data_IF_410656299712
#
_entry.id   IF_410656299712
#
_cell.length_a   1.000
_cell.length_b   1.000
_cell.length_c   1.000
_cell.angle_alpha   90.00
_cell.angle_beta   90.00
_cell.angle_gamma   90.00
#
_symmetry.space_group_name_H-M   'P 1'
#
loop_
_entity.id
_entity.type
_entity.pdbx_description
1 polymer ?
#
# COMPACT_ATOMS: atom_id res chain seq x y z
N UNK A 1 60.66 0.62 21.62
CA UNK A 1 59.64 1.57 21.89
C UNK A 1 58.95 0.98 20.15
N UNK A 2 57.94 0.23 20.91
CA UNK A 2 57.26 -0.55 19.74
C UNK A 2 55.82 -1.69 20.19
N UNK A 3 55.34 -1.60 21.44
CA UNK A 3 54.83 -2.55 22.24
C UNK A 3 53.63 -1.67 22.70
N UNK A 4 53.80 -0.35 22.98
CA UNK A 4 52.22 0.61 23.62
C UNK A 4 51.46 0.99 22.42
N UNK A 5 51.64 1.03 20.77
CA UNK A 5 50.86 1.80 19.53
C UNK A 5 49.92 0.35 19.42
N UNK A 6 50.12 -0.59 19.83
CA UNK A 6 49.07 -1.65 19.03
C UNK A 6 48.16 -2.07 20.43
N UNK A 7 48.31 -1.77 22.05
CA UNK A 7 47.32 -1.46 22.66
C UNK A 7 46.44 -0.44 22.62
N UNK A 8 46.76 0.77 22.08
CA UNK A 8 46.14 1.89 21.95
C UNK A 8 45.05 1.93 21.08
N UNK A 9 45.58 0.86 19.88
CA UNK A 9 44.60 1.02 18.90
C UNK A 9 43.95 0.01 18.71
N UNK A 10 43.74 -0.86 19.90
CA UNK A 10 42.58 -2.04 20.03
C UNK A 10 41.78 -1.58 20.84
N UNK A 11 42.16 -0.48 21.75
CA UNK A 11 41.40 -0.15 23.03
C UNK A 11 40.73 1.37 21.94
N UNK A 12 40.51 1.73 21.06
CA UNK A 12 40.38 3.00 20.15
C UNK A 12 39.07 2.06 19.61
N UNK A 13 39.73 1.16 18.80
CA UNK A 13 39.04 0.07 17.78
C UNK A 13 37.66 -0.45 18.20
N UNK A 14 37.65 -0.93 19.80
CA UNK A 14 36.53 -0.93 20.62
C UNK A 14 35.68 -0.05 21.05
N UNK A 15 36.11 0.97 21.19
CA UNK A 15 35.65 2.06 21.89
C UNK A 15 34.61 2.97 21.05
N UNK A 16 35.12 3.04 19.09
CA UNK A 16 35.10 2.86 17.95
C UNK A 16 33.18 1.90 17.85
N UNK A 17 33.79 1.05 17.84
CA UNK A 17 32.98 0.32 17.80
C UNK A 17 31.51 0.16 18.37
N UNK A 18 31.77 0.31 19.87
CA UNK A 18 30.53 0.80 21.05
C UNK A 18 30.30 2.07 20.71
N UNK A 19 30.48 2.90 20.20
CA UNK A 19 30.00 4.30 19.98
C UNK A 19 29.24 4.04 18.41
N UNK A 20 29.83 3.32 17.57
CA UNK A 20 28.97 3.28 16.33
C UNK A 20 27.59 2.27 16.46
N UNK A 21 27.43 1.20 17.71
CA UNK A 21 26.77 0.68 17.83
C UNK A 21 25.62 1.18 18.82
N UNK A 22 25.90 2.18 19.56
CA UNK A 22 25.06 2.71 20.09
C UNK A 22 24.40 3.85 19.31
N UNK A 23 24.98 4.89 18.58
CA UNK A 23 24.59 5.62 17.29
C UNK A 23 23.61 4.50 16.51
N UNK A 24 23.87 3.22 16.02
CA UNK A 24 23.39 2.90 15.24
C UNK A 24 21.86 2.50 15.52
N UNK A 25 22.16 1.73 17.07
CA UNK A 25 20.97 1.33 17.67
C UNK A 25 20.25 2.35 18.23
N UNK A 26 20.77 3.72 18.69
CA UNK A 26 19.88 5.14 18.72
C UNK A 26 19.07 5.85 17.47
N UNK A 27 19.30 5.33 16.60
CA UNK A 27 18.74 6.00 15.57
C UNK A 27 17.67 4.77 14.69
N UNK A 28 17.87 3.43 15.36
CA UNK A 28 16.43 2.62 15.20
C UNK A 28 15.74 2.59 15.86
N UNK A 29 15.91 3.51 17.24
CA UNK A 29 15.00 3.56 18.34
C UNK A 29 14.18 5.00 17.80
N UNK A 30 15.18 6.12 16.59
CA UNK A 30 14.65 7.11 16.99
C UNK A 30 13.69 7.14 15.26
N UNK A 31 13.38 6.77 14.65
CA UNK A 31 12.45 7.05 13.33
C UNK A 31 11.16 5.74 13.43
N UNK A 32 11.10 5.65 15.10
CA UNK A 32 9.59 5.23 15.52
C UNK A 32 9.06 6.18 15.94
N UNK A 33 9.59 7.51 16.55
CA UNK A 33 8.45 7.94 18.04
C UNK A 33 8.71 9.37 16.75
N UNK A 34 7.95 9.67 15.72
CA UNK A 34 7.57 11.15 15.70
C UNK A 34 6.86 11.38 17.50
N UNK A 35 7.47 12.42 16.98
CA UNK A 35 7.98 12.86 18.78
C UNK A 35 6.31 13.28 19.53
N UNK A 36 6.22 12.37 20.02
CA UNK A 36 4.93 12.47 21.53
C UNK A 36 5.38 13.24 21.99
N UNK A 37 4.44 14.42 22.04
CA UNK A 37 4.31 15.21 22.81
C UNK A 37 3.63 14.41 24.08
N UNK A 38 3.85 14.85 25.20
CA UNK A 38 2.95 14.45 26.87
C UNK A 38 2.05 14.71 26.87
N UNK A 39 0.83 14.05 26.45
CA UNK A 39 -0.31 14.71 26.11
C UNK A 39 -1.14 15.18 27.35
N UNK A 40 -1.63 16.16 26.77
CA UNK A 40 -2.12 17.78 28.24
C UNK A 40 -3.35 16.27 28.53
N UNK A 41 -3.26 16.54 29.47
CA UNK A 41 -4.31 15.34 30.55
C UNK A 41 -5.69 15.52 30.46
N UNK A 42 -6.01 16.32 29.68
CA UNK A 42 -7.16 17.46 29.36
C UNK A 42 -8.15 17.36 28.18
N UNK A 43 -7.51 16.34 27.26
CA UNK A 43 -7.81 17.31 25.52
C UNK A 43 -8.75 16.46 25.34
N UNK A 44 -9.52 15.39 25.54
CA UNK A 44 -11.00 14.86 25.57
C UNK A 44 -11.72 15.89 26.12
N UNK A 45 -11.51 16.78 27.78
CA UNK A 45 -12.59 17.28 28.12
C UNK A 45 -12.82 18.15 27.19
N UNK A 46 -12.10 19.30 26.79
CA UNK A 46 -12.34 20.13 25.41
C UNK A 46 -13.71 19.61 24.50
N UNK A 47 -13.91 18.37 24.06
CA UNK A 47 -14.65 18.03 23.39
C UNK A 47 -15.87 16.99 23.80
N UNK A 48 -15.60 16.73 25.16
CA UNK A 48 -16.82 15.93 25.93
C UNK A 48 -18.16 16.78 26.15
N UNK A 49 -18.91 18.44 25.72
CA UNK A 49 -19.67 18.53 25.70
C UNK A 49 -20.06 18.63 24.54
N UNK A 50 -21.25 18.22 23.55
CA UNK A 50 -21.61 18.40 22.41
C UNK A 50 -22.12 20.34 22.29
N UNK A 51 -21.92 20.74 21.63
CA UNK A 51 -21.80 22.40 21.17
C UNK A 51 -22.72 22.54 19.71
N UNK A 52 -22.72 23.86 19.65
CA UNK A 52 -23.56 24.45 18.38
C UNK A 52 -22.84 23.43 17.17
N UNK A 53 -21.30 23.31 16.92
CA UNK A 53 -20.76 22.69 15.52
C UNK A 53 -20.86 21.57 16.03
N UNK A 54 -21.41 20.81 16.81
CA UNK A 54 -21.66 19.34 16.87
C UNK A 54 -23.05 18.88 16.64
N UNK A 55 -23.74 20.27 16.92
CA UNK A 55 -25.15 20.16 15.43
C UNK A 55 -24.94 20.48 14.53
N UNK A 56 -24.22 21.16 13.63
CA UNK A 56 -23.71 21.23 12.63
C UNK A 56 -23.27 20.22 11.70
N UNK A 57 -22.73 19.98 12.58
CA UNK A 57 -21.58 18.54 12.01
C UNK A 57 -22.91 17.42 11.96
N UNK A 58 -23.96 17.27 12.05
CA UNK A 58 -24.95 16.09 12.83
C UNK A 58 -26.06 16.70 11.88
N UNK A 59 -26.36 17.54 11.45
CA UNK A 59 -27.68 18.07 10.80
C UNK A 59 -27.82 17.43 9.51
N UNK A 60 -28.29 16.87 8.92
CA UNK A 60 -28.64 15.95 7.46
C UNK A 60 -28.79 16.58 6.77
N UNK A 61 -29.37 17.68 7.10
CA UNK A 61 -29.87 19.11 5.87
C UNK A 61 -28.59 19.79 5.28
N UNK A 62 -27.38 19.91 6.34
CA UNK A 62 -26.21 20.67 5.72
C UNK A 62 -25.27 20.09 4.85
N UNK A 63 -24.57 20.46 4.13
CA UNK A 63 -23.36 20.16 3.27
C UNK A 63 -22.00 20.77 3.79
N UNK A 64 -21.19 20.32 3.50
CA UNK A 64 -19.80 21.16 3.97
C UNK A 64 -19.25 21.34 2.73
N UNK A 65 -18.56 22.68 2.84
CA UNK A 65 -17.82 23.18 2.12
C UNK A 65 -15.85 23.86 3.17
N UNK A 66 -15.38 23.89 1.88
CA UNK A 66 -13.89 24.74 1.67
C UNK A 66 -14.00 25.96 1.54
N UNK A 67 -14.01 26.62 2.11
CA UNK A 67 -13.75 27.77 1.59
C UNK A 67 -12.36 28.57 2.26
N UNK A 68 -11.26 28.80 0.76
CA UNK A 68 -10.32 29.39 0.71
C UNK A 68 -10.81 30.63 0.95
N UNK A 69 -9.53 31.17 1.66
CA UNK A 69 -9.46 32.58 2.36
C UNK A 69 -8.66 33.61 1.48
N UNK A 70 -9.57 34.84 0.60
CA UNK A 70 -8.38 35.28 -0.07
C UNK A 70 -7.47 36.59 0.76
N UNK A 71 -8.00 37.21 2.01
CA UNK A 71 -7.76 38.15 3.26
C UNK A 71 -8.81 37.60 4.43
N UNK A 72 -7.88 38.74 5.48
CA UNK A 72 -8.67 38.11 6.98
C UNK A 72 -9.93 38.61 6.98
N UNK A 73 -10.35 39.70 6.18
CA UNK A 73 -11.31 40.39 6.39
C UNK A 73 -12.99 39.77 5.96
N UNK A 74 -12.61 38.79 4.74
CA UNK A 74 -13.49 38.12 4.39
C UNK A 74 -13.54 37.19 5.38
N UNK A 75 -12.72 36.38 6.74
CA UNK A 75 -12.97 35.37 7.64
C UNK A 75 -14.07 36.08 8.60
N UNK A 76 -14.05 37.35 8.75
CA UNK A 76 -14.67 38.37 9.59
C UNK A 76 -16.35 37.99 9.29
N UNK A 77 -16.56 37.88 7.82
CA UNK A 77 -17.72 38.30 7.17
C UNK A 77 -18.51 36.70 7.15
N UNK A 78 -17.47 35.62 7.19
CA UNK A 78 -18.29 34.25 7.44
C UNK A 78 -17.87 33.89 8.34
N UNK A 79 -17.57 34.49 9.39
CA UNK A 79 -17.85 34.13 10.72
C UNK A 79 -19.40 34.86 11.46
N UNK A 80 -19.45 35.50 10.97
CA UNK A 80 -21.20 36.16 10.88
C UNK A 80 -22.46 35.83 10.66
N UNK A 81 -21.73 34.72 9.33
CA UNK A 81 -22.90 33.93 8.78
C UNK A 81 -23.57 32.45 9.68
N UNK A 82 -22.66 32.50 10.90
CA UNK A 82 -22.90 31.19 11.69
C UNK A 82 -22.91 29.82 11.52
N UNK A 83 -22.36 29.51 10.30
CA UNK A 83 -22.07 28.45 9.65
C UNK A 83 -20.88 27.81 10.04
N UNK A 84 -19.56 28.78 10.48
CA UNK A 84 -18.46 28.05 10.13
C UNK A 84 -18.40 26.89 11.52
N UNK A 85 -17.89 25.64 10.94
CA UNK A 85 -17.85 24.36 11.18
C UNK A 85 -16.08 24.22 11.60
N UNK A 86 -14.92 24.68 11.31
CA UNK A 86 -14.05 24.82 11.84
C UNK A 86 -12.78 25.92 11.07
N UNK A 87 -11.82 26.30 11.62
CA UNK A 87 -10.94 27.25 11.26
C UNK A 87 -9.62 26.53 10.83
N UNK A 88 -9.49 26.07 9.81
CA UNK A 88 -7.73 25.50 9.74
C UNK A 88 -6.81 27.03 9.52
N UNK A 89 -6.69 28.26 9.52
CA UNK A 89 -5.94 28.91 9.05
C UNK A 89 -6.04 29.81 7.34
N UNK A 90 -5.65 29.00 6.90
CA UNK A 90 -5.74 28.79 5.33
C UNK A 90 -7.16 29.14 4.83
N UNK A 91 -8.31 28.41 5.00
CA UNK A 91 -9.46 28.38 4.94
C UNK A 91 -10.49 27.73 6.24
N UNK A 92 -11.86 27.78 5.56
CA UNK A 92 -12.39 27.80 6.80
C UNK A 92 -13.46 26.41 6.25
N UNK A 93 -13.71 25.65 7.03
CA UNK A 93 -14.67 24.83 6.64
C UNK A 93 -16.83 25.52 7.40
N UNK A 94 -17.20 25.38 6.19
CA UNK A 94 -18.96 25.79 6.68
C UNK A 94 -19.99 24.71 6.29
N UNK A 95 -20.74 24.78 7.36
CA UNK A 95 -21.65 23.51 7.11
C UNK A 95 -23.15 24.34 6.27
N UNK A 96 -23.57 24.57 4.81
CA UNK A 96 -24.46 25.10 4.25
C UNK A 96 -25.64 24.34 4.19
N UNK A 97 -26.94 25.06 3.88
CA UNK A 97 -27.85 24.92 3.16
C UNK A 97 -27.34 24.14 1.66
N UNK A 98 -27.74 22.90 1.36
CA UNK A 98 -27.65 22.54 0.13
C UNK A 98 -26.59 23.52 -1.18
N UNK A 99 -25.50 23.13 -1.12
CA UNK A 99 -24.81 24.26 -2.06
C UNK A 99 -25.30 24.15 -3.67
N UNK A 100 -25.82 25.40 -3.87
CA UNK A 100 -25.69 25.64 -5.06
C UNK A 100 -24.28 25.65 -5.61
N UNK A 101 -24.27 25.18 -7.24
CA UNK A 101 -22.93 26.15 -7.72
C UNK A 101 -23.13 27.42 -8.25
N UNK A 102 -22.29 27.87 -7.31
CA UNK A 102 -22.27 29.34 -7.11
C UNK A 102 -21.61 29.12 -9.05
N UNK A 103 -21.80 30.26 -9.64
CA UNK A 103 -20.96 30.35 -10.66
C UNK A 103 -20.42 31.39 -11.01
N UNK A 104 -20.27 32.24 -9.89
CA UNK A 104 -20.00 33.80 -9.64
C UNK A 104 -19.30 34.10 -7.94
N UNK A 105 -17.86 33.72 -7.68
CA UNK A 105 -17.54 34.70 -6.89
C UNK A 105 -15.91 33.92 -6.99
N UNK A 106 -15.14 34.61 -7.07
CA UNK A 106 -13.51 34.44 -6.64
C UNK A 106 -13.30 33.51 -5.43
N UNK A 107 -14.04 33.18 -4.72
CA UNK A 107 -13.58 31.99 -3.81
C UNK A 107 -14.06 30.61 -4.10
N UNK A 108 -13.33 29.65 -4.79
CA UNK A 108 -13.47 28.36 -4.88
C UNK A 108 -13.93 27.80 -3.83
N UNK A 109 -15.58 27.62 -3.53
CA UNK A 109 -16.44 26.56 -2.86
C UNK A 109 -16.01 24.94 -3.34
N UNK A 110 -14.97 24.57 -2.77
CA UNK A 110 -14.85 22.92 -2.54
C UNK A 110 -16.01 22.38 -1.70
N UNK A 111 -16.32 21.31 -2.40
CA UNK A 111 -17.67 20.46 -1.60
C UNK A 111 -16.40 19.48 -0.72
N UNK A 112 -16.74 19.50 0.58
CA UNK A 112 -16.01 18.22 1.11
C UNK A 112 -17.17 17.09 1.58
N UNK A 113 -16.35 15.89 0.93
CA UNK A 113 -17.37 14.83 0.39
C UNK A 113 -17.49 14.28 2.00
N UNK A 114 -18.12 13.49 1.85
CA UNK A 114 -19.34 13.17 3.33
C UNK A 114 -19.23 11.76 3.74
N UNK A 115 -19.35 11.17 2.50
CA UNK A 115 -19.28 9.32 1.67
C UNK A 115 -17.88 8.76 3.02
N UNK A 116 -18.56 7.68 3.52
CA UNK A 116 -17.43 6.84 4.11
C UNK A 116 -17.19 5.62 3.05
N UNK A 117 -15.97 5.68 2.76
CA UNK A 117 -15.63 4.51 1.38
C UNK A 117 -14.72 3.55 2.54
N UNK A 118 -15.40 2.15 2.41
CA UNK A 118 -14.90 0.90 2.78
C UNK A 118 -14.28 -0.26 1.56
N UNK A 119 -13.95 -1.14 1.91
CA UNK A 119 -13.73 -2.20 1.14
C UNK A 119 -15.20 -2.99 -0.34
N UNK A 120 -16.04 -2.62 0.92
CA UNK A 120 -16.92 -3.60 0.12
C UNK A 120 -17.84 -2.37 -0.79
N UNK A 121 -17.72 -1.01 -0.42
CA UNK A 121 -18.16 -0.02 -0.87
C UNK A 121 -18.09 1.64 -0.10
N UNK A 122 -19.36 2.45 -0.73
CA UNK A 122 -19.41 3.75 0.01
C UNK A 122 -21.09 3.73 0.57
N UNK A 123 -20.84 4.55 1.12
CA UNK A 123 -21.99 4.44 2.01
C UNK A 123 -22.36 6.38 2.79
N UNK A 124 -23.35 7.09 2.98
CA UNK A 124 -23.49 8.12 3.28
C UNK A 124 -24.03 7.88 4.72
N UNK A 125 -23.65 8.12 6.00
CA UNK A 125 -24.14 8.23 7.10
C UNK A 125 -25.30 7.95 8.00
N UNK A 126 -25.96 9.36 7.08
CA UNK A 126 -27.48 9.79 7.52
C UNK A 126 -28.54 9.45 6.76
N UNK A 127 -28.14 9.35 4.96
CA UNK A 127 -28.97 9.09 4.20
C UNK A 127 -29.60 7.45 3.87
N UNK A 128 -28.59 6.67 4.15
CA UNK A 128 -28.67 5.72 4.00
C UNK A 128 -28.91 4.63 4.60
N UNK A 129 -30.46 4.23 5.06
CA UNK A 129 -31.01 3.65 6.13
C UNK A 129 -30.21 2.38 6.94
N UNK A 130 -28.92 1.78 6.24
CA UNK A 130 -28.75 0.78 7.14
C UNK A 130 -27.46 1.25 7.60
N UNK A 131 -27.10 2.91 7.79
CA UNK A 131 -26.07 3.29 8.59
C UNK A 131 -26.31 3.35 9.78
N UNK A 132 -27.47 3.57 10.75
CA UNK A 132 -27.97 4.37 11.61
C UNK A 132 -26.33 4.07 12.40
N UNK A 133 -26.53 5.59 13.24
CA UNK A 133 -25.35 5.35 14.03
C UNK A 133 -25.84 4.18 15.52
N UNK A 134 -24.93 3.99 15.84
CA UNK A 134 -25.21 2.88 16.69
C UNK A 134 -25.09 3.82 17.69
N UNK A 135 -26.36 3.55 18.76
CA UNK A 135 -26.44 4.59 19.83
C UNK A 135 -24.91 3.72 20.63
N UNK A 136 -24.74 5.44 20.85
CA UNK A 136 -23.44 4.61 22.30
C UNK A 136 -23.57 3.39 23.20
N UNK A 137 -24.99 3.71 24.13
CA UNK A 137 -25.37 2.49 24.14
C UNK A 137 -25.55 1.13 23.74
N UNK A 138 -25.63 0.64 22.23
CA UNK A 138 -25.80 -0.16 21.68
C UNK A 138 -23.85 -0.88 21.25
N UNK A 139 -23.74 0.26 21.03
CA UNK A 139 -21.75 0.33 20.92
C UNK A 139 -21.15 -0.33 22.11
N UNK A 140 -21.98 0.00 23.65
CA UNK A 140 -21.60 -0.70 24.86
C UNK A 140 -21.76 -1.96 25.10
N UNK A 141 -23.35 -2.16 24.41
CA UNK A 141 -23.80 -3.40 24.73
C UNK A 141 -22.86 -4.35 24.05
N UNK A 142 -22.43 -4.49 22.86
CA UNK A 142 -21.48 -5.34 22.39
C UNK A 142 -19.99 -5.02 23.07
N UNK A 143 -19.80 -4.91 24.18
CA UNK A 143 -18.59 -4.96 24.99
C UNK A 143 -17.99 -5.85 25.16
N UNK A 144 -18.00 -7.17 24.68
CA UNK A 144 -16.71 -8.03 25.25
C UNK A 144 -15.32 -8.08 24.60
N UNK A 145 -15.08 -7.57 24.97
CA UNK A 145 -13.39 -7.13 24.75
C UNK A 145 -13.44 -5.81 23.81
N UNK A 146 -12.41 -5.63 23.10
CA UNK A 146 -11.62 -4.41 22.03
C UNK A 146 -12.04 -4.99 21.07
N UNK A 147 -12.35 -4.02 20.00
CA UNK A 147 -13.08 -4.16 18.65
C UNK A 147 -12.81 -2.79 17.94
N UNK A 148 -13.09 -3.22 16.54
CA UNK A 148 -12.48 -2.23 15.68
C UNK A 148 -14.08 -1.71 14.82
N UNK A 149 -13.89 -0.28 14.88
CA UNK A 149 -14.69 0.85 14.63
C UNK A 149 -14.41 1.93 13.70
N UNK A 150 -15.42 2.10 12.64
CA UNK A 150 -15.56 3.39 11.89
C UNK A 150 -15.56 4.73 12.30
N UNK A 151 -15.01 5.68 12.76
CA UNK A 151 -15.23 7.17 13.40
C UNK A 151 -14.85 7.67 12.41
N UNK A 152 -16.13 8.83 11.87
CA UNK A 152 -15.98 10.15 10.82
C UNK A 152 -16.04 11.29 11.37
N UNK A 153 -14.42 11.79 11.65
CA UNK A 153 -14.55 13.47 11.53
C UNK A 153 -15.85 14.71 11.48
N UNK A 154 -16.57 15.67 12.03
CA UNK A 154 -17.35 16.59 10.88
C UNK A 154 -16.22 17.59 10.34
N UNK A 155 -15.00 17.34 9.83
CA UNK A 155 -14.10 17.98 9.79
C UNK A 155 -12.58 17.20 9.34
N UNK A 156 -11.66 17.71 8.63
CA UNK A 156 -9.66 17.66 8.33
C UNK A 156 -9.92 17.24 9.86
N UNK A 157 -9.00 16.17 10.55
CA UNK A 157 -8.62 15.83 11.80
C UNK A 157 -7.65 16.72 11.78
N UNK A 158 -7.41 17.70 13.39
CA UNK A 158 -6.41 17.90 13.51
C UNK A 158 -5.79 17.02 14.69
N UNK A 159 -4.46 17.01 15.07
CA UNK A 159 -3.88 16.55 15.89
C UNK A 159 -4.30 16.19 17.50
N UNK A 160 -5.07 17.31 17.98
CA UNK A 160 -5.54 17.33 19.14
C UNK A 160 -6.52 16.23 19.14
N UNK A 161 -7.54 16.43 17.76
CA UNK A 161 -8.61 14.93 17.91
C UNK A 161 -8.25 13.70 18.44
N UNK A 162 -7.16 13.52 17.32
CA UNK A 162 -6.29 12.02 17.19
C UNK A 162 -6.12 11.98 18.41
N UNK A 163 -5.60 12.66 19.66
CA UNK A 163 -4.68 12.53 20.58
C UNK A 163 -5.75 12.40 21.63
N UNK A 164 -6.99 12.99 21.14
CA UNK A 164 -8.21 13.15 22.70
C UNK A 164 -9.11 11.51 22.37
N UNK A 165 -8.28 11.09 21.53
CA UNK A 165 -9.23 9.33 20.82
C UNK A 165 -7.86 8.43 22.25
N UNK A 166 -6.94 8.86 21.66
CA UNK A 166 -5.71 7.72 22.47
C UNK A 166 -5.84 8.04 23.84
N UNK A 167 -6.28 9.42 24.77
CA UNK A 167 -6.41 9.66 26.13
C UNK A 167 -7.67 8.70 26.64
N UNK A 168 -8.44 8.76 26.05
CA UNK A 168 -9.53 7.76 26.33
C UNK A 168 -9.68 6.33 26.03
N UNK A 169 -8.46 5.64 26.03
CA UNK A 169 -7.99 3.97 25.58
C UNK A 169 -7.90 3.65 24.03
N UNK A 170 -8.24 4.59 23.21
CA UNK A 170 -8.69 3.56 21.68
C UNK A 170 -7.43 4.49 21.14
N UNK A 171 -7.51 3.79 20.21
CA UNK A 171 -5.94 3.28 18.95
C UNK A 171 -6.97 3.46 17.77
N UNK A 172 -6.27 4.82 16.90
CA UNK A 172 -6.50 5.31 15.76
C UNK A 172 -5.22 4.42 14.64
N UNK A 173 -6.09 3.59 13.97
CA UNK A 173 -5.38 2.11 12.70
C UNK A 173 -5.02 2.88 12.07
N UNK A 174 -5.95 3.03 11.48
CA UNK A 174 -6.11 3.66 9.62
C UNK A 174 -6.65 4.42 8.95
N UNK A 175 -6.58 5.78 8.59
CA UNK A 175 -7.65 6.40 7.52
C UNK A 175 -8.12 5.80 6.53
N UNK A 176 -9.28 6.55 6.85
CA UNK A 176 -10.66 6.25 5.48
C UNK A 176 -10.82 7.28 5.11
N UNK A 177 -10.74 7.18 3.48
CA UNK A 177 -11.53 8.22 2.76
C UNK A 177 -12.88 9.15 3.34
N UNK A 178 -12.49 10.79 3.06
CA UNK A 178 -13.66 11.46 3.76
C UNK A 178 -13.73 11.83 5.25
N UNK A 179 -12.81 11.67 5.75
CA UNK A 179 -12.13 12.45 7.93
C UNK A 179 -12.71 11.04 8.06
N UNK A 180 -12.56 9.10 7.95
CA UNK A 180 -12.88 8.74 8.88
C UNK A 180 -11.73 7.71 9.16
N UNK A 181 -12.09 6.95 10.01
CA UNK A 181 -10.68 6.44 10.30
C UNK A 181 -11.45 4.61 10.76
N UNK A 182 -10.29 3.83 10.68
CA UNK A 182 -10.43 3.02 11.50
C UNK A 182 -9.98 2.78 12.69
N UNK A 183 -11.03 3.03 14.14
CA UNK A 183 -10.52 2.91 15.34
C UNK A 183 -10.55 1.89 16.36
N UNK A 184 -9.25 1.21 17.01
CA UNK A 184 -10.09 0.34 18.12
C UNK A 184 -9.81 0.46 19.60
N UNK A 185 -10.68 -0.20 19.87
CA UNK A 185 -11.42 0.47 21.24
C UNK A 185 -12.11 -0.55 21.90
N UNK A 186 -12.35 -0.42 23.41
CA UNK A 186 -13.43 -1.40 23.51
C UNK A 186 -14.58 0.07 23.96
N UNK A 187 -16.04 -0.49 23.87
CA UNK A 187 -17.33 -0.38 24.12
C UNK A 187 -17.31 1.31 25.00
N UNK A 188 -16.55 1.10 26.10
CA UNK A 188 -16.34 2.54 26.93
C UNK A 188 -15.76 3.80 26.40
N UNK A 189 -14.65 3.29 25.59
CA UNK A 189 -13.85 4.08 24.70
C UNK A 189 -14.58 4.67 23.84
N UNK A 190 -15.00 3.95 22.88
CA UNK A 190 -15.65 4.17 22.01
C UNK A 190 -17.08 4.89 21.63
N UNK A 191 -17.97 4.33 23.24
CA UNK A 191 -19.15 5.33 23.73
C UNK A 191 -18.52 6.30 23.74
N UNK A 192 -17.49 7.08 24.74
CA UNK A 192 -16.94 8.55 24.95
C UNK A 192 -16.93 9.27 22.92
N UNK A 193 -16.01 8.34 22.48
CA UNK A 193 -15.45 9.18 21.03
C UNK A 193 -16.91 9.21 20.17
N UNK A 194 -18.13 8.89 20.20
CA UNK A 194 -19.00 8.92 19.79
C UNK A 194 -20.00 10.07 20.35
N UNK A 195 -19.52 10.41 21.42
CA UNK A 195 -20.03 11.88 21.75
C UNK A 195 -19.73 13.10 22.06
N UNK A 196 -17.95 13.02 21.45
CA UNK A 196 -17.15 13.60 21.15
C UNK A 196 -17.49 14.98 20.09
N UNK A 197 -17.43 15.87 20.54
CA UNK A 197 -18.28 17.51 19.67
C UNK A 197 -17.41 17.63 18.62
N UNK A 198 -16.70 16.64 17.89
CA UNK A 198 -16.31 17.01 16.40
C UNK A 198 -16.59 15.21 15.65
N UNK A 199 -16.51 14.85 16.39
CA UNK A 199 -17.79 13.25 15.79
C UNK A 199 -18.49 13.76 14.76
N UNK A 200 -18.33 13.22 13.71
CA UNK A 200 -19.67 13.43 12.69
C UNK A 200 -20.38 11.78 12.82
N UNK A 201 -19.75 11.12 13.00
CA UNK A 201 -20.72 9.63 12.81
C UNK A 201 -19.34 8.59 13.56
N UNK A 202 -20.03 7.43 14.56
CA UNK A 202 -18.81 6.30 14.28
C UNK A 202 -20.16 5.07 14.96
N UNK A 203 -19.74 4.23 13.77
CA UNK A 203 -20.29 2.68 13.78
C UNK A 203 -19.07 1.73 13.71
N UNK A 204 -19.48 0.62 14.55
CA UNK A 204 -19.08 -0.77 14.01
C UNK A 204 -18.20 -1.23 13.03
N UNK A 205 -17.06 -1.98 12.70
CA UNK A 205 -16.45 -2.21 11.30
C UNK A 205 -17.51 -4.09 11.03
N UNK A 206 -18.35 -4.19 10.69
CA UNK A 206 -18.36 -4.79 10.41
C UNK A 206 -18.17 -6.65 9.32
N UNK A 207 -18.68 -7.55 9.43
CA UNK A 207 -17.82 -8.47 8.69
C UNK A 207 -18.12 -7.90 7.11
N UNK A 208 -19.41 -7.45 6.93
CA UNK A 208 -19.92 -7.31 5.14
C UNK A 208 -19.14 -6.09 5.04
N UNK A 209 -18.42 -5.04 5.54
CA UNK A 209 -17.53 -4.33 5.05
C UNK A 209 -16.13 -4.78 4.86
N UNK A 210 -15.76 -5.80 5.53
CA UNK A 210 -14.29 -6.14 4.52
C UNK A 210 -14.25 -6.86 3.24
N UNK A 211 -15.68 -7.45 2.69
CA UNK A 211 -15.61 -7.94 1.62
C UNK A 211 -15.57 -7.14 0.58
N UNK A 212 -15.04 -7.32 -0.48
CA UNK A 212 -14.07 -6.43 -1.76
C UNK A 212 -15.39 -6.66 -2.69
N UNK A 213 -15.74 -5.52 -3.35
CA UNK A 213 -16.60 -6.19 -4.83
C UNK A 213 -16.12 -6.66 -5.39
N UNK A 214 -14.61 -7.04 -5.84
CA UNK A 214 -14.24 -7.59 -7.16
C UNK A 214 -13.85 -9.37 -6.57
N UNK A 215 -14.84 -9.54 -5.23
CA UNK A 215 -15.13 -10.75 -5.08
C UNK A 215 -16.53 -11.23 -5.71
N UNK A 216 -17.36 -10.14 -6.11
CA UNK A 216 -18.79 -10.69 -6.66
C UNK A 216 -18.59 -11.57 -7.71
N UNK A 217 -17.92 -11.20 -8.51
CA UNK A 217 -17.12 -12.36 -9.61
C UNK A 217 -16.94 -13.54 -8.87
N UNK A 218 -16.50 -14.14 -7.91
CA UNK A 218 -16.53 -15.05 -7.53
C UNK A 218 -18.03 -16.16 -6.41
N UNK A 219 -18.65 -14.62 -6.20
CA UNK A 219 -20.13 -14.86 -5.32
C UNK A 219 -21.00 -15.52 -6.49
N UNK A 220 -20.47 -15.75 -8.09
CA UNK A 220 -21.66 -16.61 -9.17
C UNK A 220 -21.20 -17.70 -9.21
N UNK A 221 -19.96 -17.76 -8.78
CA UNK A 221 -19.21 -19.43 -8.72
C UNK A 221 -20.33 -20.68 -7.30
N UNK A 222 -19.88 -21.88 -8.00
CA UNK A 222 -20.50 -22.42 -6.96
C UNK A 222 -19.52 -22.32 -5.78
N UNK A 223 -20.26 -22.68 -4.30
CA UNK A 223 -19.56 -22.55 -2.94
C UNK A 223 -18.24 -23.28 -2.90
N UNK A 224 -18.76 -24.80 -3.34
CA UNK A 224 -17.44 -25.50 -3.46
C UNK A 224 -16.21 -25.07 -4.20
N UNK A 225 -16.03 -24.16 -5.24
CA UNK A 225 -15.22 -24.00 -5.77
C UNK A 225 -14.14 -23.35 -4.81
N UNK A 226 -13.11 -23.86 -4.79
CA UNK A 226 -11.63 -23.38 -4.14
C UNK A 226 -11.06 -22.23 -5.59
N UNK A 227 -10.73 -20.95 -4.14
CA UNK A 227 -10.05 -20.50 -4.68
C UNK A 227 -8.96 -19.61 -4.21
N UNK A 228 -7.90 -18.71 -4.06
CA UNK A 228 -6.88 -17.87 -3.56
C UNK A 228 -7.31 -16.77 -3.03
N UNK A 229 -7.61 -16.52 -1.95
CA UNK A 229 -7.56 -14.85 -1.76
C UNK A 229 -6.13 -14.14 -0.53
N UNK A 230 -6.40 -13.29 -0.94
CA UNK A 230 -5.51 -13.03 0.00
C UNK A 230 -6.45 -12.15 1.31
N UNK A 231 -6.15 -12.51 2.57
CA UNK A 231 -6.58 -11.97 3.93
C UNK A 231 -5.52 -10.52 4.49
N UNK A 232 -6.04 -9.54 4.49
CA UNK A 232 -5.12 -8.34 4.96
C UNK A 232 -6.17 -8.39 6.61
N UNK A 233 -4.70 -8.97 7.55
CA UNK A 233 -4.88 -8.81 8.80
C UNK A 233 -4.17 -7.41 9.63
N UNK A 234 -5.10 -7.12 10.66
CA UNK A 234 -4.56 -5.83 11.20
C UNK A 234 -2.96 -6.35 12.00
N UNK A 235 -2.19 -5.41 11.18
CA UNK A 235 -0.95 -5.39 12.25
C UNK A 235 -0.55 -5.76 13.70
N UNK A 236 -1.27 -5.01 14.06
CA UNK A 236 -1.63 -5.11 15.27
C UNK A 236 -2.05 -6.12 16.25
N UNK A 237 -2.52 -7.13 15.53
CA UNK A 237 -3.08 -8.52 15.66
C UNK A 237 -1.62 -9.11 15.57
N UNK A 238 -2.01 -10.66 16.64
CA UNK A 238 -0.96 -11.68 16.29
C UNK A 238 -1.07 -12.56 15.02
N UNK A 239 -0.49 -12.40 14.46
CA UNK A 239 -0.82 -13.08 12.85
C UNK A 239 -0.94 -14.47 13.05
N UNK A 240 0.37 -14.74 13.87
CA UNK A 240 0.27 -16.15 14.25
C UNK A 240 -1.23 -17.09 15.25
N UNK A 241 -1.95 -16.10 15.85
CA UNK A 241 -2.99 -16.36 16.37
C UNK A 241 -4.02 -16.22 15.59
N UNK A 242 -3.94 -15.19 14.76
CA UNK A 242 -5.14 -15.16 13.61
C UNK A 242 -5.29 -16.16 12.63
N UNK A 243 -4.01 -17.15 12.22
CA UNK A 243 -3.92 -17.98 11.19
C UNK A 243 -4.08 -19.55 12.11
N UNK A 244 -3.97 -19.32 13.73
CA UNK A 244 -4.67 -20.56 14.46
C UNK A 244 -6.03 -20.54 14.41
N UNK A 245 -6.47 -19.37 14.83
CA UNK A 245 -8.15 -19.40 14.45
C UNK A 245 -8.64 -19.93 13.04
N UNK A 246 -7.91 -18.94 11.95
CA UNK A 246 -8.46 -19.15 10.24
C UNK A 246 -8.22 -21.55 10.32
N UNK A 247 -7.09 -21.89 11.04
CA UNK A 247 -7.39 -23.01 10.79
C UNK A 247 -8.29 -23.91 11.56
N UNK A 248 -9.25 -23.33 12.75
CA UNK A 248 -9.69 -24.23 13.16
C UNK A 248 -11.34 -23.85 12.81
N UNK A 249 -11.77 -22.52 11.91
CA UNK A 249 -13.27 -22.15 12.08
C UNK A 249 -12.95 -22.32 10.51
N UNK A 250 -12.39 -22.14 9.44
CA UNK A 250 -12.42 -22.41 8.13
C UNK A 250 -11.71 -23.65 7.28
N UNK A 251 -12.43 -24.33 6.50
CA UNK A 251 -12.10 -25.28 5.67
C UNK A 251 -11.20 -24.71 4.35
N UNK A 252 -10.16 -25.11 4.79
CA UNK A 252 -8.95 -24.59 3.84
C UNK A 252 -7.36 -24.68 4.00
N UNK A 253 -6.94 -23.98 3.41
CA UNK A 253 -5.39 -23.68 3.48
C UNK A 253 -4.72 -22.59 3.41
N UNK A 254 -3.95 -22.25 4.76
CA UNK A 254 -2.97 -21.42 4.63
C UNK A 254 -2.00 -21.47 3.73
N UNK A 255 -1.82 -20.50 2.42
CA UNK A 255 -0.58 -20.78 1.60
C UNK A 255 0.47 -20.11 1.94
N UNK A 256 0.35 -18.98 2.89
CA UNK A 256 1.28 -18.24 2.74
C UNK A 256 1.15 -16.95 4.28
N UNK A 257 2.36 -16.49 4.95
CA UNK A 257 1.92 -15.93 6.23
C UNK A 257 2.74 -14.19 5.38
N UNK A 258 2.68 -13.66 4.84
CA UNK A 258 3.32 -12.08 5.12
C UNK A 258 3.53 -11.45 6.24
N UNK A 259 4.12 -10.88 6.72
CA UNK A 259 4.37 -9.69 7.55
C UNK A 259 4.93 -8.64 6.39
N UNK A 260 4.33 -7.60 6.88
CA UNK A 260 4.58 -6.55 5.82
C UNK A 260 5.49 -5.26 6.88
N UNK A 261 6.64 -5.12 7.41
CA UNK A 261 7.15 -3.70 8.40
C UNK A 261 6.55 -2.51 7.60
N UNK A 262 5.95 -1.95 8.59
CA UNK A 262 5.41 -0.36 8.54
C UNK A 262 3.98 -0.17 7.99
N UNK A 263 3.59 -1.71 7.93
CA UNK A 263 2.32 -1.38 6.97
C UNK A 263 1.46 -1.75 8.16
N UNK A 264 0.05 -0.84 7.88
CA UNK A 264 -0.93 -1.36 9.42
C UNK A 264 -1.84 -2.76 9.30
N UNK A 265 -1.59 -3.81 8.24
CA UNK A 265 -2.12 -4.71 8.36
C UNK A 265 -0.59 -6.04 7.76
N UNK A 266 -0.78 -6.96 7.65
CA UNK A 266 -0.22 -8.48 7.31
C UNK A 266 -1.42 -9.39 6.52
N UNK A 267 -0.61 -9.70 5.51
CA UNK A 267 -1.24 -10.85 4.55
C UNK A 267 -1.41 -12.16 4.65
N UNK A 268 -2.47 -13.11 5.08
CA UNK A 268 -2.73 -14.46 5.38
C UNK A 268 -3.30 -15.04 4.06
N UNK A 269 -2.05 -14.98 3.26
CA UNK A 269 -2.27 -15.78 1.67
C UNK A 269 -3.12 -17.17 2.30
N UNK A 270 -4.54 -17.72 1.77
CA UNK A 270 -5.45 -18.40 1.76
C UNK A 270 -5.70 -19.05 0.80
N UNK A 271 -6.19 -20.40 0.35
CA UNK A 271 -6.65 -21.00 -0.77
C UNK A 271 -8.33 -21.58 0.27
N UNK A 272 -9.36 -21.49 0.04
CA UNK A 272 -10.58 -22.10 0.30
C UNK A 272 -11.86 -21.95 -0.75
N UNK A 273 -12.45 -22.79 0.04
CA UNK A 273 -13.80 -22.89 -1.01
C UNK A 273 -14.40 -21.36 -0.63
N UNK A 274 -15.19 -20.93 -1.80
CA UNK A 274 -15.78 -19.42 -1.77
C UNK A 274 -17.06 -19.23 -0.24
N UNK A 275 -17.74 -20.50 -0.60
CA UNK A 275 -18.63 -20.45 0.80
C UNK A 275 -17.98 -20.18 2.36
N UNK A 276 -16.69 -20.61 2.35
CA UNK A 276 -16.31 -19.93 3.49
C UNK A 276 -15.56 -18.53 3.82
N UNK A 277 -15.64 -17.87 2.57
CA UNK A 277 -15.72 -16.24 2.98
C UNK A 277 -16.25 -15.58 3.98
N UNK A 278 -17.44 -15.55 4.35
CA UNK A 278 -18.20 -15.32 5.61
C UNK A 278 -17.38 -15.73 6.95
N UNK A 279 -16.91 -16.91 6.85
CA UNK A 279 -16.49 -17.12 8.49
C UNK A 279 -15.25 -16.25 8.36
N UNK A 280 -14.15 -16.44 7.05
CA UNK A 280 -12.89 -15.22 7.31
C UNK A 280 -13.55 -13.85 7.80
N UNK A 281 -14.48 -13.15 7.04
CA UNK A 281 -15.09 -12.18 7.18
C UNK A 281 -15.54 -11.77 8.55
N UNK A 282 -16.19 -12.25 9.62
CA UNK A 282 -16.85 -12.73 10.53
C UNK A 282 -15.01 -12.51 11.56
N UNK A 283 -13.85 -12.96 11.27
CA UNK A 283 -13.24 -13.02 12.17
C UNK A 283 -12.37 -11.74 12.36
N UNK A 284 -12.35 -11.23 14.16
CA UNK A 284 -12.51 -9.47 14.35
C UNK A 284 -10.88 -9.16 13.66
N UNK A 285 -10.06 -9.40 13.40
CA UNK A 285 -8.55 -8.50 13.29
C UNK A 285 -8.87 -8.83 11.77
N UNK A 286 -9.65 -9.25 10.89
CA UNK A 286 -9.59 -9.00 9.61
C UNK A 286 -10.60 -7.89 9.33
N UNK A 287 -9.25 -7.18 8.53
CA UNK A 287 -9.38 -5.74 7.66
C UNK A 287 -10.06 -5.90 6.52
N UNK A 288 -9.53 -6.81 5.40
CA UNK A 288 -10.21 -6.67 3.69
C UNK A 288 -9.96 -8.40 3.39
N UNK A 289 -10.59 -8.79 2.58
CA UNK A 289 -10.62 -10.10 1.97
C UNK A 289 -10.69 -9.80 0.01
N UNK A 290 -9.94 -10.32 -0.42
CA UNK A 290 -9.29 -9.91 -1.81
C UNK A 290 -8.89 -11.24 -2.64
N UNK A 291 -10.03 -11.08 -3.71
CA UNK A 291 -9.07 -11.86 -4.64
C UNK A 291 -7.81 -12.29 -4.84
N UNK A 292 -7.09 -13.30 -5.04
CA UNK A 292 -5.57 -13.51 -5.21
C UNK A 292 -5.74 -14.24 -6.64
N UNK A 293 -5.16 -13.89 -7.40
CA UNK A 293 -4.37 -14.14 -8.72
C UNK A 293 -3.08 -14.49 -8.59
N UNK A 294 -2.20 -15.64 -9.13
CA UNK A 294 -1.29 -15.91 -9.22
C UNK A 294 -0.50 -15.10 -10.51
N UNK A 295 0.82 -13.87 -10.33
CA UNK A 295 0.78 -13.11 -11.31
C UNK A 295 1.71 -13.97 -12.84
N UNK A 296 0.74 -13.22 -14.15
CA UNK A 296 1.19 -14.13 -15.22
C UNK A 296 2.33 -13.19 -16.02
N UNK A 297 2.73 -13.90 -16.72
CA UNK A 297 3.99 -12.69 -18.03
C UNK A 297 2.87 -11.79 -18.87
N UNK A 298 3.09 -10.59 -18.66
CA UNK A 298 2.32 -9.61 -19.36
C UNK A 298 3.01 -8.63 -20.96
N UNK A 299 3.03 -9.04 -21.80
CA UNK A 299 3.70 -9.05 -23.17
C UNK A 299 3.37 -7.23 -23.12
N UNK A 300 4.88 -6.78 -23.92
CA UNK A 300 5.03 -5.15 -24.31
C UNK A 300 4.26 -5.01 -25.57
N UNK A 301 4.38 -6.02 -26.28
CA UNK A 301 3.46 -5.99 -28.27
C UNK A 301 2.13 -5.21 -27.68
N UNK A 302 1.21 -5.77 -26.86
CA UNK A 302 -0.25 -5.53 -26.43
C UNK A 302 -0.49 -3.88 -25.88
N UNK A 303 0.72 -2.91 -25.04
CA UNK A 303 0.97 -2.18 -24.71
C UNK A 303 1.28 -1.01 -26.08
N UNK A 304 2.35 -1.36 -26.61
CA UNK A 304 2.60 -0.81 -27.64
C UNK A 304 1.30 -0.82 -29.15
N UNK A 305 0.42 -1.51 -29.17
CA UNK A 305 -0.93 -1.50 -29.71
C UNK A 305 -1.52 -0.90 -29.35
N UNK A 306 -1.77 -0.51 -27.96
CA UNK A 306 -2.91 0.02 -27.52
C UNK A 306 -2.63 1.62 -27.29
N UNK A 307 -1.42 1.67 -27.40
CA UNK A 307 -0.77 3.40 -27.51
C UNK A 307 -0.74 3.71 -28.77
N UNK A 308 -0.44 3.15 -29.43
CA UNK A 308 -0.31 3.17 -30.85
C UNK A 308 1.18 3.46 -31.63
N UNK A 309 1.84 3.12 -30.93
CA UNK A 309 3.97 2.59 -31.16
C UNK A 309 3.69 1.82 -32.32
N UNK A 310 3.20 1.78 -33.36
CA UNK A 310 3.39 0.47 -34.13
C UNK A 310 3.87 1.22 -35.91
N UNK A 311 4.38 0.48 -36.80
CA UNK A 311 3.98 1.09 -38.04
C UNK A 311 3.36 -0.15 -38.92
N UNK A 312 3.43 -1.51 -38.62
CA UNK A 312 2.23 -2.82 -39.43
C UNK A 312 2.30 -3.38 -38.03
N UNK A 313 1.50 -4.33 -38.19
CA UNK A 313 1.06 -5.31 -37.40
C UNK A 313 2.51 -6.51 -36.67
N UNK A 314 3.61 -6.18 -37.43
CA UNK A 314 4.66 -7.22 -37.34
C UNK A 314 5.55 -5.76 -36.77
N UNK A 315 6.03 -4.95 -36.81
CA UNK A 315 7.09 -3.56 -36.62
C UNK A 315 6.53 -2.87 -35.30
N UNK A 316 6.86 -2.59 -34.60
CA UNK A 316 7.22 -1.46 -33.31
C UNK A 316 7.66 -0.04 -33.71
N UNK A 317 7.00 0.84 -33.37
CA UNK A 317 7.88 1.81 -33.04
C UNK A 317 9.22 2.17 -32.49
N UNK A 318 10.14 2.53 -32.96
CA UNK A 318 11.58 2.77 -31.95
C UNK A 318 11.65 3.56 -30.95
N UNK A 319 12.27 3.41 -30.09
CA UNK A 319 12.10 3.90 -28.94
C UNK A 319 12.40 5.47 -28.69
N UNK A 320 13.39 5.73 -30.30
CA UNK A 320 14.24 6.78 -30.61
C UNK A 320 15.07 7.51 -30.02
N UNK A 321 15.68 6.58 -29.05
CA UNK A 321 16.67 7.04 -27.78
C UNK A 321 17.86 6.37 -27.76
N UNK A 322 19.25 6.73 -27.91
CA UNK A 322 20.59 5.96 -27.20
C UNK A 322 20.82 6.46 -25.92
N UNK A 323 20.93 5.72 -24.56
CA UNK A 323 21.39 6.19 -23.31
C UNK A 323 22.66 6.17 -23.30
N UNK A 324 23.27 5.28 -23.93
CA UNK A 324 24.72 5.86 -24.24
C UNK A 324 25.13 7.29 -24.95
N UNK A 325 24.15 7.51 -25.56
CA UNK A 325 24.61 8.75 -27.02
C UNK A 325 24.14 9.97 -26.13
N UNK A 326 22.77 10.03 -25.11
CA UNK A 326 22.21 11.27 -24.72
C UNK A 326 22.23 11.32 -23.02
N UNK A 327 22.69 10.40 -22.62
CA UNK A 327 23.12 10.49 -21.17
C UNK A 327 24.35 10.09 -20.62
N UNK A 328 25.38 9.50 -21.58
CA UNK A 328 26.89 9.07 -21.22
C UNK A 328 26.71 7.94 -20.32
N UNK A 329 25.59 6.84 -20.38
CA UNK A 329 25.93 6.14 -19.43
C UNK A 329 25.25 4.53 -19.66
N UNK A 330 25.53 3.95 -19.33
CA UNK A 330 25.52 2.15 -20.54
C UNK A 330 24.91 1.42 -19.19
N UNK A 331 24.88 1.48 -18.03
CA UNK A 331 24.48 0.74 -16.93
C UNK A 331 25.69 0.15 -16.46
N UNK A 332 26.51 1.06 -16.29
CA UNK A 332 27.93 0.39 -15.64
C UNK A 332 27.82 0.02 -14.04
N UNK A 333 28.43 -1.00 -13.30
CA UNK A 333 28.08 -1.03 -11.84
C UNK A 333 26.40 -1.34 -11.74
N UNK A 334 25.35 -1.22 -12.68
CA UNK A 334 24.16 -1.57 -12.09
C UNK A 334 24.09 -2.90 -11.67
N UNK A 335 22.65 -3.08 -11.14
CA UNK A 335 22.68 -4.53 -11.32
C UNK A 335 20.93 -4.47 -11.14
N UNK A 336 20.50 -5.11 -12.28
CA UNK A 336 18.77 -5.45 -12.42
C UNK A 336 18.74 -6.71 -11.95
N UNK A 337 17.03 -7.15 -11.20
CA UNK A 337 17.00 -8.64 -11.10
C UNK A 337 15.60 -8.46 -12.15
N UNK A 338 15.62 -9.93 -12.87
CA UNK A 338 14.79 -9.97 -13.80
C UNK A 338 13.47 -10.85 -13.06
N UNK A 339 12.64 -10.93 -12.71
CA UNK A 339 11.52 -11.55 -11.76
C UNK A 339 10.49 -11.79 -12.77
N UNK A 340 11.03 -13.14 -13.38
CA UNK A 340 9.99 -13.52 -14.75
C UNK A 340 10.32 -14.70 -14.45
N UNK A 341 9.95 -15.14 -16.16
CA UNK A 341 9.95 -17.10 -16.13
C UNK A 341 11.29 -17.62 -16.51
N UNK A 342 12.36 -17.20 -16.29
CA UNK A 342 13.75 -17.09 -16.36
C UNK A 342 14.66 -16.63 -17.30
N UNK A 343 15.76 -16.57 -17.33
CA UNK A 343 16.68 -15.81 -17.98
C UNK A 343 17.93 -17.28 -18.31
N UNK A 344 17.91 -17.65 -19.85
CA UNK A 344 18.88 -18.32 -20.15
C UNK A 344 20.57 -18.25 -20.11
N UNK A 345 21.33 -18.96 -19.72
CA UNK A 345 22.58 -18.45 -19.14
C UNK A 345 23.28 -19.14 -19.75
N UNK A 346 24.12 -19.70 -20.76
CA UNK A 346 23.89 -18.38 -21.93
C UNK A 346 23.19 -18.69 -22.41
N UNK A 347 22.38 -17.14 -23.46
CA UNK A 347 21.06 -17.07 -23.96
C UNK A 347 21.14 -18.49 -25.06
N UNK A 348 20.32 -18.28 -25.77
CA UNK A 348 20.03 -19.18 -27.01
C UNK A 348 19.78 -18.13 -28.13
N UNK A 349 20.68 -17.49 -28.47
CA UNK A 349 21.60 -16.92 -30.09
C UNK A 349 20.25 -15.85 -30.42
N UNK A 350 20.82 -14.39 -30.29
CA UNK A 350 19.74 -13.42 -30.71
C UNK A 350 19.85 -12.13 -29.39
N UNK A 351 20.01 -13.14 -28.45
CA UNK A 351 20.02 -12.05 -27.19
C UNK A 351 20.70 -12.23 -26.41
N UNK A 352 22.03 -11.71 -26.51
CA UNK A 352 23.52 -11.81 -25.67
C UNK A 352 23.39 -11.50 -24.14
N UNK A 353 22.68 -12.36 -23.13
CA UNK A 353 22.99 -12.72 -21.84
C UNK A 353 23.97 -13.81 -22.29
N UNK A 354 25.05 -13.59 -21.24
CA UNK A 354 25.67 -14.73 -20.71
C UNK A 354 25.89 -14.44 -19.22
N UNK A 355 26.87 -15.49 -19.04
CA UNK A 355 27.16 -15.84 -17.69
C UNK A 355 28.51 -14.84 -17.12
N UNK A 356 28.72 -13.56 -17.78
CA UNK A 356 29.19 -12.76 -18.14
C UNK A 356 28.84 -10.93 -17.35
N UNK A 357 27.74 -11.32 -17.79
CA UNK A 357 26.70 -10.51 -17.28
C UNK A 357 25.33 -10.45 -17.04
N UNK A 358 24.98 -12.21 -16.54
CA UNK A 358 24.04 -12.60 -15.81
C UNK A 358 24.42 -12.93 -14.52
N UNK A 359 23.65 -13.64 -14.31
CA UNK A 359 23.41 -14.82 -13.06
C UNK A 359 22.13 -15.23 -12.44
N UNK A 360 22.30 -16.39 -12.16
CA UNK A 360 21.48 -17.29 -11.13
C UNK A 360 21.12 -16.75 -9.68
N UNK A 361 19.90 -16.03 -9.44
CA UNK A 361 20.02 -15.54 -7.93
C UNK A 361 19.05 -16.78 -7.47
N UNK A 362 18.62 -17.19 -6.13
CA UNK A 362 17.96 -17.84 -5.15
C UNK A 362 16.24 -18.40 -6.43
N UNK A 363 16.70 -19.49 -6.77
CA UNK A 363 16.33 -20.63 -7.59
C UNK A 363 14.77 -20.94 -6.93
N UNK A 364 14.81 -21.18 -5.87
CA UNK A 364 13.58 -21.28 -4.64
C UNK A 364 12.52 -22.31 -5.68
N UNK A 365 13.64 -23.48 -5.39
CA UNK A 365 12.76 -25.09 -6.44
C UNK A 365 12.79 -25.02 -7.74
N UNK A 366 12.84 -23.64 -8.23
CA UNK A 366 12.75 -23.60 -9.40
C UNK A 366 13.81 -24.35 -10.66
N UNK A 367 14.12 -24.48 -11.83
CA UNK A 367 14.99 -24.75 -12.56
C UNK A 367 15.63 -24.00 -13.34
N UNK A 368 17.11 -23.94 -12.92
CA UNK A 368 17.88 -22.47 -14.20
C UNK A 368 17.57 -22.37 -15.43
N UNK A 369 17.71 -21.88 -15.99
CA UNK A 369 17.40 -21.10 -17.61
C UNK A 369 15.96 -20.53 -17.25
N UNK A 370 15.33 -20.54 -19.05
CA UNK A 370 14.03 -19.50 -19.28
C UNK A 370 12.96 -20.97 -19.62
N UNK A 371 11.63 -20.90 -19.51
CA UNK A 371 10.85 -21.60 -20.01
C UNK A 371 9.91 -21.17 -21.12
N UNK A 372 9.39 -20.09 -21.20
CA UNK A 372 8.97 -19.47 -22.23
C UNK A 372 9.73 -18.59 -22.94
N UNK A 373 10.42 -18.23 -22.27
CA UNK A 373 11.19 -16.90 -23.28
C UNK A 373 11.04 -15.48 -23.18
N UNK A 374 10.15 -15.42 -22.26
CA UNK A 374 9.51 -14.27 -21.61
C UNK A 374 10.61 -13.12 -20.88
N UNK A 375 11.39 -13.77 -19.86
CA UNK A 375 12.67 -13.33 -19.24
C UNK A 375 13.73 -12.94 -19.59
N UNK A 376 14.00 -14.10 -20.70
CA UNK A 376 14.53 -13.96 -21.32
C UNK A 376 15.14 -12.57 -22.20
N UNK A 377 13.99 -12.77 -22.89
CA UNK A 377 13.60 -10.87 -23.67
C UNK A 377 13.66 -10.00 -22.52
N UNK A 378 13.22 -10.04 -21.87
CA UNK A 378 13.28 -8.62 -21.03
C UNK A 378 14.59 -8.42 -20.23
N UNK A 379 15.33 -9.46 -20.12
CA UNK A 379 16.91 -9.14 -19.47
C UNK A 379 17.66 -9.18 -20.59
N UNK A 380 17.19 -9.30 -22.05
CA UNK A 380 17.89 -8.77 -23.41
C UNK A 380 17.37 -7.88 -23.76
N UNK A 381 16.44 -6.72 -23.56
CA UNK A 381 16.36 -5.59 -23.95
C UNK A 381 16.62 -5.12 -22.82
N UNK A 382 16.92 -5.61 -21.38
CA UNK A 382 17.63 -4.18 -20.16
C UNK A 382 19.20 -4.51 -20.52
N UNK A 383 20.12 -5.68 -20.75
CA UNK A 383 21.48 -5.71 -20.66
C UNK A 383 21.93 -6.57 -21.62
N UNK A 384 21.36 -6.84 -22.62
CA UNK A 384 21.38 -7.85 -23.96
C UNK A 384 23.07 -6.80 -24.66
N UNK A 385 24.16 -7.21 -24.53
CA UNK A 385 25.60 -7.39 -24.80
C UNK A 385 26.04 -7.26 -26.27
N UNK A 386 26.88 -7.04 -27.17
CA UNK A 386 27.35 -7.41 -28.04
C UNK A 386 28.09 -9.01 -27.85
N UNK A 387 28.25 -9.79 -28.76
CA UNK A 387 28.84 -9.39 -30.41
C UNK A 387 28.47 -9.38 -31.67
N UNK A 388 26.94 -8.56 -31.82
CA UNK A 388 26.41 -8.44 -32.76
C UNK A 388 26.62 -7.17 -33.80
N UNK A 389 27.10 -7.58 -35.01
CA UNK A 389 28.14 -6.48 -36.30
C UNK A 389 27.26 -5.49 -36.19
N UNK A 390 27.48 -4.35 -37.53
CA UNK A 390 27.59 -3.30 -38.00
C UNK A 390 25.44 -2.98 -37.58
N UNK A 391 25.33 -1.86 -37.57
CA UNK A 391 24.14 -1.55 -37.51
C UNK A 391 23.15 -1.46 -38.28
N UNK A 392 22.10 -1.63 -37.75
CA UNK A 392 20.52 -2.10 -38.92
C UNK A 392 20.63 -0.81 -39.99
N UNK A 393 20.07 -0.34 -41.42
CA UNK A 393 19.65 0.32 -41.88
C UNK A 393 18.77 1.71 -41.11
N UNK A 394 18.90 1.27 -39.62
CA UNK A 394 17.92 2.31 -39.01
C UNK A 394 19.27 2.91 -38.62
N UNK A 395 19.84 2.58 -37.92
CA UNK A 395 20.79 2.80 -37.19
C UNK A 395 21.22 1.96 -35.38
N UNK A 396 20.12 0.94 -35.64
CA UNK A 396 20.00 0.07 -34.40
C UNK A 396 21.25 -1.65 -34.54
N UNK A 397 21.88 -1.88 -32.98
CA UNK A 397 22.01 -3.06 -33.20
C UNK A 397 20.93 -4.22 -32.47
N UNK A 398 20.95 -5.00 -33.71
CA UNK A 398 19.96 -6.22 -32.96
C UNK A 398 20.45 -7.06 -31.51
N UNK A 399 19.72 -6.80 -30.79
CA UNK A 399 20.12 -7.28 -29.57
C UNK A 399 20.92 -6.92 -28.44
N UNK A 400 20.89 -5.53 -28.65
CA UNK A 400 21.48 -4.53 -27.54
C UNK A 400 20.85 -3.97 -26.73
N UNK A 401 20.87 -3.88 -25.59
CA UNK A 401 20.08 -3.62 -24.95
C UNK A 401 20.06 -2.02 -23.96
N UNK A 402 18.89 -1.99 -23.72
CA UNK A 402 19.32 0.19 -22.93
C UNK A 402 20.61 -0.18 -22.25
N UNK A 403 20.80 -0.90 -21.37
CA UNK A 403 22.21 -0.73 -20.33
C UNK A 403 22.82 -1.84 -21.06
N UNK A 404 23.61 -2.14 -21.99
CA UNK A 404 24.30 -3.06 -22.22
C UNK A 404 25.83 -3.40 -21.65
N UNK A 405 26.01 -3.00 -20.51
CA UNK A 405 27.07 -3.12 -19.25
C UNK A 405 26.15 -3.22 -17.77
N UNK A 406 25.15 -2.99 -17.51
CA UNK A 406 24.58 -3.80 -16.71
C UNK A 406 24.59 -5.48 -16.29
N UNK A 407 24.17 -5.75 -14.95
CA UNK A 407 24.62 -6.91 -14.38
C UNK A 407 23.13 -7.92 -13.92
N UNK A 408 22.70 -8.92 -14.66
CA UNK A 408 21.56 -9.08 -14.55
C UNK A 408 21.65 -10.32 -13.35
N UNK A 409 20.09 -10.10 -12.68
CA UNK A 409 20.07 -11.20 -11.77
C UNK A 409 18.81 -12.19 -11.92
N UNK A 410 19.12 -13.55 -12.07
CA UNK A 410 17.68 -13.99 -12.94
C UNK A 410 17.22 -14.48 -11.49
N UNK A 411 15.56 -14.16 -11.31
CA UNK A 411 14.52 -14.71 -10.53
C UNK A 411 13.57 -15.12 -11.06
N UNK A 412 13.81 -16.94 -11.31
CA UNK A 412 12.05 -17.56 -12.18
C UNK A 412 10.71 -17.11 -11.68
N UNK A 413 10.75 -16.44 -10.83
CA UNK A 413 9.43 -16.07 -10.63
C UNK A 413 7.71 -16.56 -10.81
N UNK A 414 8.02 -16.62 -11.97
CA UNK A 414 6.88 -16.70 -12.91
C UNK A 414 6.98 -18.67 -13.55
N UNK A 415 8.36 -19.11 -13.18
CA UNK A 415 8.44 -20.11 -13.75
C UNK A 415 7.83 -21.60 -12.70
N UNK A 416 7.26 -22.38 -13.25
CA UNK A 416 7.17 -23.94 -12.18
C UNK A 416 8.04 -24.06 -11.88
N UNK A 417 7.64 -24.77 -10.16
CA UNK A 417 8.73 -24.95 -9.51
C UNK A 417 9.34 -23.77 -8.42
N UNK A 418 8.57 -22.66 -9.00
CA UNK A 418 8.97 -21.70 -7.56
C UNK A 418 8.19 -21.88 -7.02
N UNK A 419 9.18 -21.78 -5.56
CA UNK A 419 8.26 -21.87 -4.51
C UNK A 419 8.56 -20.63 -3.40
N UNK A 420 8.86 -19.70 -4.00
CA UNK A 420 9.35 -18.50 -3.46
C UNK A 420 8.10 -17.39 -3.30
N UNK A 421 7.77 -16.24 -2.72
CA UNK A 421 7.17 -15.22 -2.89
C UNK A 421 7.45 -13.89 -3.63
N UNK A 422 6.11 -13.21 -3.94
CA UNK A 422 6.66 -12.08 -4.36
C UNK A 422 7.61 -10.95 -3.75
N UNK A 423 7.56 -10.82 -2.56
CA UNK A 423 8.01 -10.30 -1.30
C UNK A 423 9.69 -10.76 -1.40
N UNK A 424 9.61 -12.07 -1.40
CA UNK A 424 10.56 -13.36 -1.44
C UNK A 424 11.31 -12.37 -2.79
N UNK A 425 10.91 -12.14 -3.98
CA UNK A 425 11.64 -11.90 -5.26
C UNK A 425 12.84 -10.04 -5.04
N UNK A 426 11.71 -9.71 -4.20
CA UNK A 426 12.16 -8.30 -3.90
C UNK A 426 13.30 -8.15 -2.99
N UNK A 427 13.54 -9.62 -1.92
CA UNK A 427 14.38 -9.03 -0.95
C UNK A 427 15.21 -10.17 -1.75
N UNK A 428 15.08 -11.42 -2.69
CA UNK A 428 16.49 -11.89 -3.53
C UNK A 428 17.27 -10.88 -4.13
N UNK A 429 16.45 -9.88 -4.76
CA UNK A 429 16.88 -8.54 -5.72
C UNK A 429 18.11 -8.09 -5.07
N UNK A 430 17.55 -7.65 -3.44
CA UNK A 430 17.97 -6.19 -2.55
C UNK A 430 19.50 -7.33 -2.22
N UNK A 431 19.40 -8.87 -1.73
CA UNK A 431 20.68 -9.16 -1.53
C UNK A 431 21.32 -10.12 -2.11
N UNK A 432 21.14 -9.96 -3.69
CA UNK A 432 21.90 -11.18 -4.55
C UNK A 432 22.71 -9.54 -5.34
N UNK A 433 24.49 -9.96 -4.87
CA UNK A 433 25.14 -9.59 -6.01
C UNK A 433 24.87 -10.07 -7.40
N UNK A 434 25.06 -8.87 -8.71
CA UNK A 434 25.53 -9.72 -10.07
C UNK A 434 26.88 -9.96 -10.25
N UNK A 435 27.09 -9.94 -11.46
CA UNK A 435 28.53 -10.97 -11.62
C UNK A 435 29.04 -9.60 -11.87
N UNK A 436 28.69 -7.98 -12.00
CA UNK A 436 29.76 -6.98 -11.63
C UNK A 436 30.24 -6.52 -10.00
N UNK A 437 29.39 -7.64 -8.95
CA UNK A 437 29.59 -7.97 -7.38
C UNK A 437 28.45 -6.64 -6.75
N UNK A 438 27.83 -5.75 -7.60
CA UNK A 438 27.10 -5.03 -7.00
C UNK A 438 25.86 -6.08 -6.72
N UNK A 439 25.21 -5.62 -5.47
CA UNK A 439 23.91 -5.89 -4.99
C UNK A 439 22.60 -5.29 -6.14
N UNK A 440 21.55 -6.10 -6.43
CA UNK A 440 20.41 -5.67 -7.03
C UNK A 440 20.16 -4.32 -6.66
N UNK A 441 19.18 -2.81 -7.52
CA UNK A 441 18.37 -2.03 -6.34
C UNK A 441 17.36 -1.94 -7.48
N UNK A 442 17.10 -2.69 -8.49
CA UNK A 442 15.60 -2.51 -9.53
C UNK A 442 15.29 -3.68 -9.99
N UNK A 443 13.90 -3.82 -9.76
CA UNK A 443 13.61 -5.21 -10.05
C UNK A 443 12.65 -5.14 -11.04
N UNK A 444 13.03 -5.92 -12.15
CA UNK A 444 12.12 -5.87 -13.38
C UNK A 444 10.69 -6.58 -13.35
N UNK A 445 9.63 -6.43 -13.21
CA UNK A 445 8.23 -7.38 -13.36
C UNK A 445 7.43 -7.29 -14.52
N UNK A 446 7.98 -7.95 -15.20
CA UNK A 446 6.82 -7.52 -16.27
C UNK A 446 5.81 -8.67 -16.63
N UNK A 447 5.02 -8.89 -15.21
CA UNK A 447 4.11 -9.59 -14.93
C UNK A 447 3.17 -8.99 -14.38
N UNK A 448 1.62 -9.35 -14.25
CA UNK A 448 0.66 -8.67 -13.12
C UNK A 448 -0.46 -9.95 -13.49
N UNK A 449 -1.63 -9.14 -13.38
CA UNK A 449 -2.67 -10.17 -12.75
C UNK A 449 -3.66 -10.35 -14.08
N UNK A 450 -3.36 -9.83 -15.00
CA UNK A 450 -3.36 -10.02 -16.74
C UNK A 450 -4.89 -9.46 -16.86
N UNK A 451 -5.49 -8.73 -15.62
CA UNK A 451 -6.38 -7.87 -15.85
C UNK A 451 -6.17 -6.74 -16.12
N UNK A 452 -7.05 -5.92 -16.75
CA UNK A 452 -6.91 -4.60 -16.94
C UNK A 452 -7.78 -3.56 -16.23
N UNK A 453 -7.55 -4.43 -14.62
CA UNK A 453 -8.50 -3.53 -13.68
C UNK A 453 -7.41 -3.12 -13.07
N UNK A 454 -7.55 -1.61 -12.87
CA UNK A 454 -6.76 -0.81 -11.68
C UNK A 454 -7.67 -0.88 -10.53
N UNK A 455 -7.75 -2.03 -9.99
CA UNK A 455 -8.03 -2.25 -8.66
C UNK A 455 -6.85 -2.25 -7.72
N UNK A 456 -7.09 -1.09 -6.74
CA UNK A 456 -5.98 -0.93 -5.37
C UNK A 456 -6.55 -2.22 -4.23
N UNK A 457 -5.88 -3.08 -4.46
CA UNK A 457 -6.15 -4.16 -3.51
C UNK A 457 -5.24 -4.93 -2.27
N UNK A 458 -4.93 -5.46 -1.75
CA UNK A 458 -4.11 -6.03 -0.88
C UNK A 458 -2.82 -6.60 -1.11
N UNK A 459 -2.86 -7.11 -2.23
CA UNK A 459 -1.51 -7.26 -3.01
C UNK A 459 -1.03 -6.41 -3.27
N UNK A 460 -1.74 -5.37 -4.21
CA UNK A 460 -0.93 -3.78 -4.68
C UNK A 460 -0.75 -2.63 -3.73
N UNK A 461 -1.40 -2.95 -2.11
CA UNK A 461 -0.64 -1.96 -1.51
C UNK A 461 0.62 -2.75 -0.31
N UNK A 462 0.53 -3.92 -0.86
CA UNK A 462 2.51 -4.58 -0.37
C UNK A 462 3.20 -3.88 -0.87
N UNK A 463 3.00 -2.53 -1.97
CA UNK A 463 4.50 -2.33 -2.35
C UNK A 463 4.17 -0.66 -2.45
#
# INVERSE_FOLDING_TARGET
MSKNRRFTFRVLGVLFAVIFMSVFLGNHTATQNAQEQPAEKETFKKFETPDIITRLMRDTSKEFAIVRLNNDAERGTIYESGNVVEDYGSFLLTANDKLQKSSNSDSELQKLETTINLPNGKFEPFTDESSQTISADALKADASGKNYYIVQFGGIAKDEWLESFREVGAEVVQYVPHQAFIVYGDGEAISKIANHSRVRWAGKYTAEQKISPELNDFTARPENVTAMFDVAVFSRADLAAVSSEFANTVNGQIINQIKLPSNFFNILRVEIPIGELSKIAAMPDVFRIDPYTKPIVEDERAAQIVAGNFFSPTALSSSGYNPLAQFGVDGTNVTVAVVDDGVSIPGNGGFYISAENAFDGPLRGAKSGATGGHGHLNASIIAGSEPFGGLDPLGYNYGIGVAPKASIINIPFTRSGYTGTDAQAVDDTLNTAGPNGMTGYISNNSWGNGANGNSYDSYAAMY
#
